data_IF_947877121993
#
_entry.id   IF_947877121993
#
_cell.length_a   1.000
_cell.length_b   1.000
_cell.length_c   1.000
_cell.angle_alpha   90.00
_cell.angle_beta   90.00
_cell.angle_gamma   90.00
#
_symmetry.space_group_name_H-M   'P 1'
#
loop_
_entity.id
_entity.type
_entity.pdbx_description
1 polymer ?
#
# COMPACT_ATOMS: atom_id res chain seq x y z
N UNK A 1 -9.30 1.86 57.34
CA UNK A 1 -10.44 1.01 56.78
C UNK A 1 -10.10 1.03 55.19
N UNK A 2 -9.86 0.39 54.25
CA UNK A 2 -9.96 -1.72 54.44
C UNK A 2 -8.59 -2.08 53.76
N UNK A 3 -8.29 -3.24 54.17
CA UNK A 3 -7.62 -4.47 53.56
C UNK A 3 -8.48 -4.73 52.35
N UNK A 4 -7.89 -6.04 51.58
CA UNK A 4 -8.06 -7.00 50.92
C UNK A 4 -6.95 -7.22 50.46
N UNK A 5 -6.02 -8.44 50.55
CA UNK A 5 -4.81 -9.20 50.30
C UNK A 5 -5.41 -10.13 49.33
N UNK A 6 -4.62 -11.04 48.61
CA UNK A 6 -4.04 -12.64 48.23
C UNK A 6 -2.81 -12.18 46.84
N UNK A 7 -1.70 -13.28 47.08
CA UNK A 7 -1.19 -14.02 48.30
C UNK A 7 -0.01 -14.59 47.34
N UNK A 8 1.32 -14.84 47.77
CA UNK A 8 2.07 -15.62 47.75
C UNK A 8 2.72 -16.60 45.98
N UNK A 9 3.86 -16.65 45.61
CA UNK A 9 5.32 -16.92 46.85
C UNK A 9 6.47 -17.25 45.19
N UNK A 10 7.64 -16.98 45.23
CA UNK A 10 8.51 -16.48 46.64
C UNK A 10 9.94 -16.35 45.91
N UNK A 11 11.01 -16.56 46.69
CA UNK A 11 12.71 -15.59 46.27
C UNK A 11 13.40 -15.87 45.49
N UNK A 12 13.94 -15.13 44.92
CA UNK A 12 15.30 -14.85 45.02
C UNK A 12 16.03 -13.69 45.06
N UNK A 13 17.02 -13.40 45.45
CA UNK A 13 17.69 -11.95 45.97
C UNK A 13 18.23 -10.86 44.57
N UNK A 14 18.16 -9.93 45.00
CA UNK A 14 18.81 -8.59 44.61
C UNK A 14 19.69 -8.91 43.12
N UNK A 15 19.01 -7.36 42.66
CA UNK A 15 20.15 -6.43 41.82
C UNK A 15 18.88 -5.24 41.87
N UNK A 16 19.18 -4.20 42.37
CA UNK A 16 18.86 -3.07 41.97
C UNK A 16 19.75 -2.12 41.00
N UNK A 17 19.26 -2.76 39.54
CA UNK A 17 20.27 -1.89 38.48
C UNK A 17 19.26 -0.82 38.27
N UNK A 18 19.87 -0.02 38.42
CA UNK A 18 19.24 1.36 37.47
C UNK A 18 19.47 0.95 35.75
N UNK A 19 18.24 0.45 35.35
CA UNK A 19 17.65 0.39 34.12
C UNK A 19 17.26 1.15 33.21
N UNK A 20 18.52 1.69 32.41
CA UNK A 20 18.05 3.39 31.87
C UNK A 20 16.67 3.03 30.76
N UNK A 21 16.16 4.20 30.90
CA UNK A 21 14.90 4.28 30.11
C UNK A 21 14.83 3.52 28.58
N UNK A 22 16.41 3.83 27.80
CA UNK A 22 16.98 2.96 26.69
C UNK A 22 16.87 1.44 26.78
N UNK A 23 16.80 0.75 28.32
CA UNK A 23 16.65 -0.71 28.34
C UNK A 23 15.45 -1.32 28.04
N UNK A 24 14.97 -0.46 29.29
CA UNK A 24 12.78 -0.56 29.37
C UNK A 24 12.22 -0.79 27.82
N UNK A 25 12.59 0.27 27.79
CA UNK A 25 12.41 0.09 25.67
C UNK A 25 12.67 -1.28 24.74
N UNK A 26 13.76 -1.88 24.87
CA UNK A 26 14.52 -3.16 24.68
C UNK A 26 13.04 -4.48 25.08
N UNK A 27 13.70 -4.41 26.65
CA UNK A 27 13.08 -5.34 26.96
C UNK A 27 11.76 -5.81 27.14
N UNK A 28 10.79 -5.36 26.89
CA UNK A 28 8.87 -5.58 26.91
C UNK A 28 8.94 -6.04 25.42
N UNK A 29 9.62 -5.77 24.47
CA UNK A 29 9.59 -6.20 23.50
C UNK A 29 9.55 -7.35 22.66
N UNK A 30 9.99 -8.32 23.80
CA UNK A 30 10.79 -9.80 23.35
C UNK A 30 9.39 -10.82 23.44
N UNK A 31 8.27 -10.14 24.42
CA UNK A 31 7.58 -10.95 24.88
C UNK A 31 5.88 -10.43 24.45
N UNK A 32 6.19 -9.93 23.03
CA UNK A 32 5.10 -9.53 22.32
C UNK A 32 5.21 -10.45 20.85
N UNK A 33 5.10 -11.64 20.94
CA UNK A 33 4.56 -12.41 19.37
C UNK A 33 3.59 -11.50 18.94
N UNK A 34 3.70 -11.28 17.61
CA UNK A 34 2.81 -10.18 16.83
C UNK A 34 1.81 -11.16 15.89
N UNK A 35 0.74 -12.33 16.47
CA UNK A 35 -0.09 -12.66 16.20
C UNK A 35 -1.87 -12.02 15.97
N UNK A 36 -1.98 -11.32 14.90
CA UNK A 36 -3.57 -10.95 14.98
C UNK A 36 -4.41 -10.20 15.80
N UNK A 37 -5.01 -9.30 15.47
CA UNK A 37 -6.30 -8.47 16.13
C UNK A 37 -5.81 -7.80 17.24
N UNK A 38 -4.82 -6.44 17.97
CA UNK A 38 -5.26 -6.00 18.60
C UNK A 38 -5.58 -4.29 18.58
N UNK A 39 -6.43 -3.87 18.91
CA UNK A 39 -7.04 -2.30 18.76
C UNK A 39 -6.17 -1.81 19.08
N UNK A 40 -6.05 -0.50 18.62
CA UNK A 40 -4.84 0.90 18.52
C UNK A 40 -5.15 1.45 19.96
N UNK A 41 -6.60 1.23 20.94
CA UNK A 41 -6.12 1.77 22.49
C UNK A 41 -5.78 0.84 23.09
N UNK A 42 -4.77 -0.14 22.96
CA UNK A 42 -4.31 -1.05 24.12
C UNK A 42 -3.06 -0.59 23.64
N UNK A 43 -2.76 0.47 22.57
CA UNK A 43 -0.73 0.94 22.81
C UNK A 43 -0.67 1.64 24.51
N UNK A 44 0.02 0.32 25.96
CA UNK A 44 0.32 0.85 26.75
C UNK A 44 0.54 2.67 26.96
N UNK A 45 -0.48 3.59 27.49
CA UNK A 45 0.36 4.61 28.34
C UNK A 45 0.63 3.87 29.40
N UNK A 46 2.36 4.31 29.41
CA UNK A 46 2.69 4.08 30.79
C UNK A 46 3.77 5.22 30.94
N UNK A 47 4.02 5.85 31.85
CA UNK A 47 3.65 6.60 32.87
C UNK A 47 4.24 7.95 32.36
N UNK A 48 4.51 8.36 31.28
CA UNK A 48 5.38 9.07 31.17
C UNK A 48 5.68 9.83 29.55
N UNK A 49 4.70 9.01 28.81
CA UNK A 49 4.86 9.47 27.61
C UNK A 49 5.54 9.76 26.61
N UNK A 50 6.92 9.10 27.04
CA UNK A 50 8.25 9.09 26.25
C UNK A 50 8.02 8.17 24.76
N UNK A 51 8.37 8.87 23.56
CA UNK A 51 8.52 8.24 22.05
C UNK A 51 9.70 7.43 22.09
N UNK A 52 9.63 6.11 22.00
CA UNK A 52 10.43 5.20 21.96
C UNK A 52 10.74 5.40 19.95
N UNK A 53 11.83 5.23 19.72
CA UNK A 53 12.13 4.65 17.75
C UNK A 53 10.69 4.10 17.20
N UNK A 54 10.61 2.80 17.81
CA UNK A 54 9.22 2.40 17.28
C UNK A 54 7.82 2.47 17.09
N UNK A 55 7.94 3.58 18.39
CA UNK A 55 6.58 4.22 18.59
C UNK A 55 6.16 5.91 17.52
N UNK A 56 7.72 6.36 17.12
CA UNK A 56 7.58 7.22 16.49
C UNK A 56 6.81 6.66 15.00
N UNK A 57 7.79 5.44 14.63
CA UNK A 57 7.25 4.91 13.26
C UNK A 57 5.87 4.06 13.55
N UNK A 58 4.99 3.72 14.29
CA UNK A 58 3.43 3.48 14.75
C UNK A 58 2.92 4.87 14.43
N UNK A 59 3.37 5.99 14.88
CA UNK A 59 2.58 7.50 14.72
C UNK A 59 2.40 7.85 13.54
N UNK A 60 3.89 7.62 12.42
CA UNK A 60 3.87 8.10 11.08
C UNK A 60 3.28 7.43 10.23
N UNK A 61 2.88 5.79 10.56
CA UNK A 61 2.12 4.75 9.61
C UNK A 61 0.85 4.81 10.20
N UNK A 62 0.32 5.43 11.38
CA UNK A 62 -1.35 5.83 11.40
C UNK A 62 -1.62 7.16 10.97
N UNK A 63 -0.55 8.51 10.40
CA UNK A 63 -1.10 9.46 10.53
C UNK A 63 -0.59 9.39 8.93
N UNK A 64 -1.65 9.51 7.52
CA UNK A 64 -1.85 9.13 6.39
C UNK A 64 -1.11 10.41 5.70
N UNK A 65 -0.94 11.63 6.11
CA UNK A 65 0.61 12.69 5.66
C UNK A 65 1.67 12.08 5.91
N UNK A 66 2.41 11.19 6.55
CA UNK A 66 3.14 11.16 7.26
C UNK A 66 4.10 10.25 6.20
N UNK A 67 5.40 10.12 5.63
CA UNK A 67 6.12 9.73 4.85
C UNK A 67 7.76 9.43 5.04
N UNK A 68 8.11 9.59 6.32
CA UNK A 68 9.06 10.05 6.78
C UNK A 68 8.94 10.45 8.08
N UNK A 69 9.84 10.08 9.37
CA UNK A 69 9.96 10.94 10.04
C UNK A 69 11.50 10.84 11.13
N UNK A 70 11.89 12.20 11.59
CA UNK A 70 12.94 11.97 12.02
C UNK A 70 13.34 12.11 14.23
N UNK A 71 14.22 11.22 14.60
CA UNK A 71 14.07 10.72 15.39
C UNK A 71 15.21 11.25 16.72
N UNK A 72 15.23 11.66 18.18
CA UNK A 72 16.67 12.23 18.75
C UNK A 72 16.45 11.93 19.49
N UNK A 73 17.34 10.64 19.91
CA UNK A 73 17.74 9.18 21.24
C UNK A 73 17.68 10.14 22.44
N UNK A 74 18.42 10.89 22.56
CA UNK A 74 18.62 11.39 23.78
C UNK A 74 17.61 12.67 24.13
N UNK A 75 16.97 13.24 23.28
CA UNK A 75 15.75 14.17 23.42
C UNK A 75 14.32 12.89 24.00
N UNK A 76 14.03 11.89 23.21
CA UNK A 76 13.44 11.07 23.26
C UNK A 76 12.54 11.36 22.16
N UNK A 77 12.45 12.37 21.36
CA UNK A 77 11.22 13.16 20.31
C UNK A 77 11.53 12.63 19.40
N UNK A 78 10.57 13.27 18.37
CA UNK A 78 10.13 12.76 17.20
C UNK A 78 9.69 13.59 15.68
N UNK A 79 9.92 14.34 14.99
CA UNK A 79 9.49 14.75 14.14
C UNK A 79 9.47 14.18 12.87
N UNK A 80 7.47 13.90 12.55
CA UNK A 80 7.31 13.60 11.33
C UNK A 80 7.06 14.98 9.88
N UNK A 81 7.26 14.04 8.80
CA UNK A 81 7.45 15.09 7.44
C UNK A 81 6.64 13.97 6.91
N UNK A 82 6.14 15.14 5.32
CA UNK A 82 5.01 14.49 4.59
C UNK A 82 6.29 14.58 2.95
N UNK A 83 7.62 14.55 3.58
CA UNK A 83 8.37 14.19 2.34
C UNK A 83 9.29 13.01 2.65
N UNK A 84 9.62 11.91 1.60
CA UNK A 84 10.54 10.96 1.79
C UNK A 84 12.32 11.91 1.43
N UNK A 85 12.34 13.26 1.42
CA UNK A 85 13.66 13.62 1.73
C UNK A 85 14.24 13.57 3.10
N UNK A 86 15.45 13.44 2.79
CA UNK A 86 16.53 13.28 4.07
C UNK A 86 16.38 14.86 4.61
N UNK A 87 16.25 15.61 3.78
CA UNK A 87 16.79 17.17 4.31
C UNK A 87 15.47 18.08 4.68
N UNK A 88 15.48 19.11 5.67
CA UNK A 88 14.83 19.80 6.14
C UNK A 88 14.36 21.15 4.50
N UNK A 89 13.54 21.81 4.52
CA UNK A 89 13.04 22.53 3.18
C UNK A 89 13.75 23.78 3.10
N UNK A 90 14.90 23.60 3.84
CA UNK A 90 16.16 24.76 3.46
C UNK A 90 17.36 24.46 3.20
N UNK A 91 17.63 23.02 3.12
CA UNK A 91 18.97 22.33 2.52
C UNK A 91 19.67 21.71 3.70
N UNK A 92 19.45 22.71 4.85
CA UNK A 92 20.52 22.29 5.80
C UNK A 92 20.01 20.70 6.38
N UNK A 93 21.97 20.17 6.54
CA UNK A 93 22.08 18.81 6.90
C UNK A 93 21.22 18.66 8.53
N UNK A 94 21.02 17.16 8.72
CA UNK A 94 20.24 16.58 9.98
C UNK A 94 21.25 17.19 10.92
N UNK A 95 21.15 18.04 12.15
CA UNK A 95 21.22 18.28 12.88
C UNK A 95 21.39 17.44 13.48
N UNK A 96 23.10 17.31 14.40
CA UNK A 96 23.53 16.05 15.21
C UNK A 96 22.93 15.50 16.57
N UNK A 97 22.60 14.03 16.49
CA UNK A 97 21.82 13.75 17.31
C UNK A 97 20.59 13.12 16.72
N UNK A 98 20.14 14.02 15.36
CA UNK A 98 18.73 12.77 15.19
C UNK A 98 19.32 12.09 14.19
N UNK A 99 18.27 11.04 14.18
CA UNK A 99 18.33 9.66 12.89
C UNK A 99 17.13 9.92 12.51
N UNK A 100 16.97 9.50 10.91
CA UNK A 100 16.35 10.00 10.06
C UNK A 100 15.86 8.47 9.29
N UNK A 101 14.46 8.38 9.67
CA UNK A 101 13.63 7.00 9.31
C UNK A 101 12.26 7.37 8.20
N UNK A 102 12.46 6.62 6.91
CA UNK A 102 11.34 6.94 6.02
C UNK A 102 10.22 6.03 6.80
N UNK A 103 9.07 6.00 6.21
CA UNK A 103 8.02 4.98 5.95
C UNK A 103 8.93 3.98 5.00
N UNK A 104 8.82 2.65 5.15
CA UNK A 104 9.26 1.58 3.95
C UNK A 104 8.48 2.31 2.52
N UNK A 105 9.45 2.94 1.59
CA UNK A 105 8.83 3.26 0.33
C UNK A 105 8.61 1.09 0.20
N UNK A 106 7.73 0.75 0.17
CA UNK A 106 6.89 -0.77 -0.53
C UNK A 106 6.96 -0.36 -1.72
N UNK A 107 6.80 1.20 -2.20
CA UNK A 107 6.48 1.43 -4.12
C UNK A 107 7.68 2.80 -3.90
N UNK A 108 8.33 2.39 -5.11
CA UNK A 108 9.37 3.60 -5.91
C UNK A 108 8.77 4.82 -6.09
N UNK A 109 8.83 6.16 -6.22
CA UNK A 109 7.90 7.31 -7.01
C UNK A 109 6.99 7.53 -6.27
N UNK A 110 5.97 7.53 -7.26
CA UNK A 110 4.46 8.13 -6.70
C UNK A 110 3.80 6.78 -6.58
N UNK A 111 3.59 5.87 -6.66
CA UNK A 111 3.49 4.50 -7.13
C UNK A 111 2.36 4.47 -5.31
N UNK A 112 1.38 4.10 -4.90
CA UNK A 112 0.65 3.63 -4.28
C UNK A 112 0.64 2.18 -3.63
N UNK A 113 1.06 1.73 -2.08
CA UNK A 113 1.48 0.62 -1.76
C UNK A 113 -0.50 -0.12 -1.44
N UNK A 114 -0.56 -1.40 -1.93
CA UNK A 114 -1.95 -1.97 -1.59
C UNK A 114 -1.05 -3.30 -0.75
N UNK A 115 -1.27 -2.97 0.52
CA UNK A 115 -1.42 -4.05 1.73
C UNK A 115 -1.73 -4.94 1.33
N UNK A 116 -2.95 -5.39 0.88
CA UNK A 116 -3.63 -6.85 0.50
C UNK A 116 -2.83 -7.23 -0.33
N UNK A 117 -2.86 -6.57 -1.54
CA UNK A 117 -2.31 -7.32 -2.42
C UNK A 117 -1.02 -7.41 -2.96
N UNK A 118 -0.38 -6.93 -1.51
CA UNK A 118 1.78 -7.35 -1.83
C UNK A 118 2.10 -6.12 -3.11
N UNK A 119 1.49 -5.24 -3.69
CA UNK A 119 1.94 -5.30 -5.02
C UNK A 119 1.64 -3.33 -4.85
N UNK A 120 2.20 -2.60 -5.90
CA UNK A 120 2.67 -1.44 -6.00
C UNK A 120 1.84 -0.87 -7.28
N UNK A 121 0.97 0.13 -7.15
CA UNK A 121 -0.18 0.55 -7.91
C UNK A 121 0.08 2.20 -8.28
N UNK A 122 -0.14 2.43 -9.62
CA UNK A 122 -0.65 3.86 -10.07
C UNK A 122 -1.18 3.61 -11.11
N UNK A 123 -2.46 4.98 -10.76
CA UNK A 123 -3.52 5.28 -11.67
C UNK A 123 -3.32 6.73 -12.81
N UNK A 124 -3.12 5.99 -14.00
CA UNK A 124 -2.42 7.51 -14.42
C UNK A 124 -4.10 7.88 -15.40
N UNK A 125 -4.17 8.99 -15.12
CA UNK A 125 -5.05 9.67 -15.29
C UNK A 125 -5.23 10.18 -16.80
N UNK A 126 -4.20 10.28 -17.42
CA UNK A 126 -4.47 10.63 -18.72
C UNK A 126 -4.21 9.37 -19.75
N UNK A 127 -5.15 10.21 -21.43
CA UNK A 127 -5.58 8.73 -21.55
C UNK A 127 -4.58 8.24 -22.79
N UNK A 128 -4.38 7.28 -23.10
CA UNK A 128 -3.46 6.86 -24.10
C UNK A 128 -4.25 5.29 -25.03
N UNK A 129 -3.71 4.80 -26.43
CA UNK A 129 -4.13 4.00 -26.96
C UNK A 129 -3.27 2.38 -25.74
N UNK A 130 -3.89 1.13 -25.87
CA UNK A 130 -3.33 0.41 -25.09
C UNK A 130 -1.90 0.10 -25.15
N UNK A 131 -1.55 -0.01 -26.11
CA UNK A 131 -0.07 -0.16 -26.78
C UNK A 131 0.65 0.80 -26.34
N UNK A 132 0.19 2.42 -26.26
CA UNK A 132 1.14 3.38 -25.62
C UNK A 132 1.03 2.97 -24.11
N UNK A 133 0.06 2.60 -23.49
CA UNK A 133 -0.43 2.21 -21.83
C UNK A 133 0.50 1.63 -21.87
N UNK A 134 0.73 0.29 -22.19
CA UNK A 134 2.16 -0.20 -22.00
C UNK A 134 3.28 0.41 -22.00
N UNK A 135 3.86 1.24 -23.05
CA UNK A 135 5.30 1.76 -23.33
C UNK A 135 5.20 2.75 -21.92
N UNK A 136 4.24 3.09 -21.53
CA UNK A 136 4.24 3.93 -20.38
C UNK A 136 4.26 3.69 -19.35
N UNK A 137 3.76 2.38 -18.93
CA UNK A 137 3.99 1.82 -17.39
C UNK A 137 5.70 1.30 -17.47
N UNK A 138 5.92 0.44 -18.67
CA UNK A 138 7.21 -0.09 -19.08
C UNK A 138 8.18 1.02 -18.65
N UNK A 139 8.28 2.07 -18.93
CA UNK A 139 9.15 3.82 -18.82
C UNK A 139 9.01 3.47 -17.44
N UNK A 140 7.69 3.44 -16.44
CA UNK A 140 7.87 3.35 -15.01
C UNK A 140 9.04 2.25 -14.33
N UNK A 141 9.15 1.35 -15.13
CA UNK A 141 9.46 -0.24 -14.68
C UNK A 141 8.72 -1.26 -14.21
N UNK A 142 7.20 -0.54 -14.59
CA UNK A 142 6.22 -1.09 -14.49
C UNK A 142 5.29 -1.83 -15.26
N UNK A 143 4.42 -2.36 -15.61
CA UNK A 143 3.70 -3.46 -16.67
C UNK A 143 1.82 -2.63 -16.17
N UNK A 144 1.33 -3.11 -17.34
CA UNK A 144 -0.41 -2.66 -17.10
C UNK A 144 -1.09 -3.91 -16.43
N UNK A 145 -2.18 -3.14 -15.01
CA UNK A 145 -2.53 -4.03 -13.93
C UNK A 145 -3.35 -5.41 -14.37
N UNK A 146 -2.42 -6.17 -13.52
CA UNK A 146 -2.86 -7.88 -13.91
C UNK A 146 -3.97 -8.20 -12.62
N UNK A 147 -5.15 -9.01 -13.28
CA UNK A 147 -6.49 -9.01 -11.96
C UNK A 147 -6.18 -10.28 -12.21
N UNK A 148 -5.52 -11.75 -11.04
CA UNK A 148 -5.37 -13.07 -10.65
C UNK A 148 -6.77 -13.22 -10.01
N UNK A 149 -7.13 -13.01 -9.28
CA UNK A 149 -8.45 -13.17 -8.35
C UNK A 149 -9.56 -12.12 -8.00
N UNK A 150 -10.42 -12.31 -7.33
CA UNK A 150 -11.81 -11.53 -6.99
C UNK A 150 -11.34 -10.56 -5.32
N UNK A 151 -10.09 -10.82 -4.65
CA UNK A 151 -9.53 -9.71 -4.28
C UNK A 151 -8.65 -9.07 -4.98
N UNK A 152 -7.83 -9.23 -5.81
CA UNK A 152 -7.54 -7.93 -6.78
C UNK A 152 -8.46 -6.94 -7.30
N UNK A 153 -9.42 -7.72 -7.65
CA UNK A 153 -10.48 -7.07 -8.32
C UNK A 153 -11.14 -6.07 -7.36
N UNK A 154 -11.72 -6.24 -6.41
CA UNK A 154 -12.33 -5.36 -5.40
C UNK A 154 -11.16 -4.40 -4.74
N UNK A 155 -9.87 -4.36 -4.58
CA UNK A 155 -9.12 -3.94 -4.00
C UNK A 155 -8.72 -2.84 -5.65
N UNK A 156 -8.56 -2.82 -6.69
CA UNK A 156 -8.48 -1.90 -7.80
C UNK A 156 -9.80 -1.05 -8.07
N UNK A 157 -10.39 -2.11 -7.95
CA UNK A 157 -11.98 -1.70 -8.03
C UNK A 157 -12.18 -0.42 -7.11
N UNK A 158 -12.11 -0.45 -5.85
CA UNK A 158 -12.39 0.62 -4.78
C UNK A 158 -10.85 1.86 -4.82
N UNK A 159 -10.08 1.91 -5.47
CA UNK A 159 -9.17 2.41 -6.02
C UNK A 159 -9.71 3.53 -7.29
N UNK A 160 -9.99 2.93 -7.84
CA UNK A 160 -11.13 3.48 -9.21
C UNK A 160 -12.03 4.50 -8.82
N UNK A 161 -13.08 3.79 -7.88
CA UNK A 161 -14.00 4.42 -7.10
C UNK A 161 -13.53 6.01 -6.78
N UNK A 162 -12.36 6.00 -5.49
CA UNK A 162 -11.77 6.93 -5.10
C UNK A 162 -10.74 7.83 -5.87
N UNK A 163 -10.61 7.59 -7.40
CA UNK A 163 -9.49 8.03 -8.14
C UNK A 163 -10.66 9.07 -9.44
N UNK A 164 -11.96 9.60 -8.85
CA UNK A 164 -12.74 10.57 -9.55
C UNK A 164 -12.71 11.64 -10.31
N UNK A 165 -12.74 11.69 -11.30
CA UNK A 165 -13.55 10.97 -12.51
C UNK A 165 -12.64 10.06 -13.93
N UNK A 166 -12.64 9.22 -13.66
CA UNK A 166 -11.92 8.23 -14.76
C UNK A 166 -13.51 8.16 -15.67
N UNK A 167 -13.43 7.71 -16.66
CA UNK A 167 -14.33 7.23 -17.88
C UNK A 167 -14.30 5.75 -18.34
N UNK A 168 -12.66 5.11 -18.39
CA UNK A 168 -12.32 3.94 -18.69
C UNK A 168 -11.02 3.87 -18.26
N UNK A 169 -10.74 2.47 -17.79
CA UNK A 169 -8.95 2.28 -17.31
C UNK A 169 -8.91 1.09 -17.64
N UNK A 170 -7.80 1.31 -18.84
CA UNK A 170 -6.77 0.24 -19.36
C UNK A 170 -6.24 -0.63 -18.25
N UNK A 171 -6.44 -2.07 -18.59
CA UNK A 171 -5.75 -3.37 -18.12
C UNK A 171 -4.91 -3.89 -18.28
N UNK A 172 -4.31 -4.79 -18.49
CA UNK A 172 -3.38 -5.87 -19.28
C UNK A 172 -3.99 -6.82 -20.07
N UNK A 173 -4.99 -6.63 -20.00
CA UNK A 173 -5.89 -8.21 -20.57
C UNK A 173 -6.03 -7.95 -21.83
N UNK A 174 -5.52 -9.22 -22.96
CA UNK A 174 -5.62 -8.77 -24.60
C UNK A 174 -6.56 -9.92 -24.72
N UNK A 175 -7.32 -10.06 -25.85
CA UNK A 175 -8.09 -11.09 -26.83
C UNK A 175 -7.14 -11.65 -27.41
N UNK A 176 -6.71 -13.02 -27.85
CA UNK A 176 -5.56 -13.90 -28.52
C UNK A 176 -6.34 -15.31 -28.25
N UNK A 177 -6.03 -15.51 -29.74
CA UNK A 177 -6.58 -17.33 -30.29
C UNK A 177 -5.40 -18.15 -29.95
N UNK A 178 -5.72 -19.26 -29.40
CA UNK A 178 -4.90 -20.17 -29.08
C UNK A 178 -5.94 -21.83 -29.26
N UNK A 179 -5.16 -22.51 -30.19
CA UNK A 179 -5.75 -23.61 -30.56
C UNK A 179 -7.50 -23.49 -31.35
N UNK A 180 -7.57 -22.34 -31.99
CA UNK A 180 -8.64 -22.01 -32.74
C UNK A 180 -10.10 -21.41 -32.36
N UNK A 181 -9.17 -21.61 -30.85
CA UNK A 181 -10.40 -20.55 -29.98
C UNK A 181 -9.83 -19.09 -29.15
N UNK A 182 -10.85 -18.67 -29.14
CA UNK A 182 -10.87 -17.28 -28.61
C UNK A 182 -10.96 -17.18 -26.92
N UNK A 183 -9.97 -16.54 -26.55
CA UNK A 183 -9.42 -16.92 -25.11
C UNK A 183 -9.11 -15.35 -24.54
N UNK A 184 -8.94 -14.98 -23.27
CA UNK A 184 -8.64 -13.85 -22.98
C UNK A 184 -7.00 -13.97 -22.02
N UNK A 185 -6.19 -12.94 -21.96
CA UNK A 185 -4.98 -13.24 -21.16
C UNK A 185 -4.42 -12.38 -21.17
N UNK A 186 -4.00 -12.20 -19.94
CA UNK A 186 -2.65 -11.30 -19.52
C UNK A 186 -1.15 -10.87 -20.65
N UNK A 187 -0.65 -9.58 -20.61
CA UNK A 187 0.54 -9.28 -21.45
C UNK A 187 1.90 -10.51 -21.31
N UNK A 188 1.68 -11.48 -20.47
CA UNK A 188 2.39 -12.48 -20.05
C UNK A 188 2.15 -13.55 -19.81
N UNK A 189 0.99 -13.44 -20.58
CA UNK A 189 0.43 -15.21 -20.61
C UNK A 189 0.14 -15.84 -19.47
N UNK A 190 -0.37 -15.01 -18.74
CA UNK A 190 -1.43 -15.56 -17.28
C UNK A 190 -2.96 -15.74 -17.63
N UNK A 191 -3.66 -16.42 -17.26
CA UNK A 191 -4.98 -16.45 -17.51
C UNK A 191 -5.68 -15.39 -16.54
N UNK A 192 -6.58 -14.27 -16.78
CA UNK A 192 -6.83 -13.76 -15.83
C UNK A 192 -8.13 -14.22 -15.06
N UNK A 193 -8.18 -13.15 -14.06
CA UNK A 193 -9.69 -13.60 -13.40
C UNK A 193 -10.63 -12.71 -14.39
N UNK A 194 -11.64 -13.07 -14.47
CA UNK A 194 -12.57 -11.84 -15.36
C UNK A 194 -13.90 -12.24 -14.61
N UNK A 195 -14.72 -10.92 -13.98
CA UNK A 195 -16.09 -10.15 -14.09
C UNK A 195 -16.60 -9.14 -15.26
N UNK A 196 -16.92 -10.03 -15.42
CA UNK A 196 -17.48 -8.81 -17.06
C UNK A 196 -18.66 -7.91 -16.64
N UNK A 197 -18.84 -6.58 -17.20
CA UNK A 197 -20.07 -5.93 -16.73
C UNK A 197 -21.11 -6.73 -17.54
N UNK A 198 -22.30 -6.66 -17.16
CA UNK A 198 -23.48 -7.12 -17.97
C UNK A 198 -23.43 -6.53 -18.95
N UNK A 199 -23.48 -7.40 -20.11
CA UNK A 199 -23.41 -7.23 -21.58
C UNK A 199 -21.93 -7.83 -21.76
N UNK A 200 -21.04 -8.12 -21.34
CA UNK A 200 -19.55 -8.01 -22.02
C UNK A 200 -19.12 -9.49 -21.93
N UNK A 201 -18.08 -10.11 -22.79
CA UNK A 201 -17.78 -9.03 -23.75
C UNK A 201 -18.38 -9.28 -25.03
N UNK A 202 -19.03 -8.00 -25.59
CA UNK A 202 -19.96 -7.57 -26.62
C UNK A 202 -19.56 -7.68 -27.77
N UNK A 203 -17.74 -7.46 -28.25
CA UNK A 203 -16.99 -7.33 -29.25
C UNK A 203 -17.01 -6.32 -29.85
N UNK A 204 -18.35 -5.21 -29.86
CA UNK A 204 -18.41 -4.43 -30.62
C UNK A 204 -18.09 -3.92 -31.75
N UNK A 205 -19.03 -4.04 -33.15
CA UNK A 205 -18.89 -3.92 -34.19
C UNK A 205 -17.60 -4.63 -34.76
N UNK A 206 -17.18 -5.52 -33.87
CA UNK A 206 -15.85 -6.77 -34.94
C UNK A 206 -14.88 -6.17 -34.52
N UNK A 207 -14.36 -5.24 -33.44
CA UNK A 207 -12.68 -4.56 -33.15
C UNK A 207 -12.96 -4.56 -31.90
N UNK A 208 -12.84 -5.20 -30.98
CA UNK A 208 -12.88 -5.27 -29.32
C UNK A 208 -11.68 -6.70 -29.67
N UNK A 209 -10.20 -6.06 -28.74
CA UNK A 209 -9.45 -6.84 -28.61
C UNK A 209 -8.60 -6.78 -27.26
N UNK A 210 -9.05 -5.44 -26.66
CA UNK A 210 -7.64 -5.16 -25.22
C UNK A 210 -9.37 -5.16 -24.07
N UNK A 211 -8.65 -5.31 -22.92
CA UNK A 211 -9.36 -5.07 -21.73
C UNK A 211 -9.53 -3.90 -21.18
N UNK A 212 -10.39 -3.19 -20.44
CA UNK A 212 -10.60 -2.23 -19.37
C UNK A 212 -11.72 -2.35 -18.19
N UNK A 213 -11.56 -1.30 -17.56
CA UNK A 213 -12.60 -1.32 -16.72
C UNK A 213 -13.41 -0.11 -16.71
N UNK A 214 -14.66 -0.52 -17.06
CA UNK A 214 -15.97 0.71 -16.78
C UNK A 214 -15.41 1.04 -15.49
N UNK A 215 -15.81 2.96 -15.48
CA UNK A 215 -15.87 3.94 -14.27
C UNK A 215 -16.71 4.97 -14.39
N UNK A 216 -17.45 5.07 -15.25
CA UNK A 216 -18.39 5.47 -15.73
C UNK A 216 -19.77 5.59 -14.58
N UNK A 217 -20.35 6.59 -13.78
CA UNK A 217 -21.46 6.36 -13.12
C UNK A 217 -22.49 5.47 -13.58
N UNK A 218 -23.53 4.28 -12.66
CA UNK A 218 -23.69 3.55 -13.84
C UNK A 218 -23.37 2.26 -13.49
N UNK A 219 -22.25 2.38 -13.79
CA UNK A 219 -21.73 1.18 -14.34
C UNK A 219 -20.86 0.12 -12.70
N UNK A 220 -20.85 -0.85 -12.62
CA UNK A 220 -20.38 -1.81 -11.67
C UNK A 220 -18.77 -1.78 -11.27
N UNK A 221 -17.94 -1.04 -12.43
CA UNK A 221 -16.26 -0.93 -12.39
C UNK A 221 -15.95 -2.54 -12.36
N UNK A 222 -16.61 -3.20 -13.73
CA UNK A 222 -16.17 -4.21 -14.07
C UNK A 222 -15.95 -4.89 -15.67
N UNK A 223 -15.21 -5.60 -15.59
CA UNK A 223 -14.46 -5.48 -17.19
C UNK A 223 -15.24 -5.11 -17.92
N UNK A 224 -14.81 -4.99 -19.40
CA UNK A 224 -15.10 -4.33 -20.71
C UNK A 224 -13.84 -4.79 -21.42
N UNK A 225 -14.43 -5.07 -22.93
CA UNK A 225 -13.95 -5.56 -23.95
C UNK A 225 -13.72 -4.52 -24.95
N UNK A 226 -12.66 -3.82 -25.52
CA UNK A 226 -12.90 -2.45 -26.26
C UNK A 226 -11.42 -2.52 -27.54
N UNK A 227 -11.79 -1.45 -27.72
CA UNK A 227 -11.49 -1.01 -28.80
C UNK A 227 -9.78 -0.85 -28.57
N UNK A 228 -8.49 -1.45 -28.98
CA UNK A 228 -7.54 -1.24 -28.69
C UNK A 228 -6.36 0.12 -29.34
N UNK A 229 -6.96 0.94 -29.78
CA UNK A 229 -6.82 2.31 -30.27
C UNK A 229 -7.72 3.17 -29.73
N UNK A 230 -9.09 3.26 -28.91
CA UNK A 230 -9.48 3.74 -28.10
C UNK A 230 -8.40 4.67 -27.05
N UNK A 231 -8.66 5.91 -26.47
CA UNK A 231 -7.93 6.66 -25.59
C UNK A 231 -8.44 6.65 -24.23
N UNK A 232 -8.18 5.95 -23.34
CA UNK A 232 -8.35 5.48 -21.72
C UNK A 232 -7.38 5.52 -21.03
N UNK A 233 -7.82 6.36 -19.66
CA UNK A 233 -6.65 6.36 -19.21
C UNK A 233 -6.16 4.59 -18.56
N UNK A 234 -5.38 4.57 -17.48
CA UNK A 234 -4.48 2.87 -16.96
C UNK A 234 -4.22 2.96 -16.15
N UNK A 235 -3.82 1.59 -16.12
CA UNK A 235 -3.50 1.48 -14.27
C UNK A 235 -1.87 0.60 -14.70
N UNK A 236 -1.18 1.46 -13.63
CA UNK A 236 0.35 0.34 -14.17
C UNK A 236 0.50 -0.33 -12.73
N UNK A 237 1.24 -1.10 -12.74
CA UNK A 237 1.61 -1.97 -10.72
C UNK A 237 3.04 -2.33 -11.19
N UNK A 238 3.99 -2.34 -10.13
CA UNK A 238 4.92 -2.98 -9.74
C UNK A 238 5.05 -3.99 -8.87
N UNK A 239 5.44 -5.34 -8.81
CA UNK A 239 5.87 -6.28 -7.93
C UNK A 239 6.80 -5.88 -6.89
N UNK A 240 6.96 -6.33 -5.85
CA UNK A 240 7.63 -6.13 -4.65
C UNK A 240 8.59 -7.83 -4.74
#
# INVERSE_FOLDING_TARGET
>A
MEKILIKYLYDLAMIVSYISAGDLCNKWMQDLDFENNLDASMLLWDKDGIPCRKTCGILCNSNPLCRSFFYHPSLMNCLGSQSYKRGLPSGQSIQKGWEYYTRSQQCDGDYTFNKTLGLCYKIHPETKIYFKAMDACEAEEAKLIIIRNEMEFVHVRDALISASPLTFALNGLRKILVDGTITWKYWNGQSPYLDWEPGEPDNYLGDEYCGNFFTIPGHQYKFDDVNCFWHNSFICQKYI
#
